data_IF_519535451602
#
_entry.id   IF_519535451602
#
_cell.length_a   1.000
_cell.length_b   1.000
_cell.length_c   1.000
_cell.angle_alpha   90.00
_cell.angle_beta   90.00
_cell.angle_gamma   90.00
#
_symmetry.space_group_name_H-M   'P 1'
#
loop_
_entity.id
_entity.type
_entity.pdbx_description
1 polymer ?
#
# COMPACT_ATOMS: atom_id res chain seq x y z
N UNK A 1 19.76 -2.33 5.52
CA UNK A 1 19.05 -1.78 6.54
C UNK A 1 17.44 -2.02 6.57
N UNK A 2 16.99 -2.79 7.65
CA UNK A 2 15.63 -3.61 7.42
C UNK A 2 14.29 -2.44 7.51
N UNK A 3 13.38 -2.25 6.70
CA UNK A 3 12.56 -1.46 7.20
C UNK A 3 11.32 -2.81 7.57
N UNK A 4 11.38 -3.41 8.47
CA UNK A 4 10.18 -3.96 9.11
C UNK A 4 8.79 -3.28 8.99
N UNK A 5 7.72 -4.39 8.24
CA UNK A 5 6.26 -3.60 8.63
C UNK A 5 5.87 -4.29 9.88
N UNK A 6 5.21 -3.63 10.52
CA UNK A 6 3.58 -3.79 11.36
C UNK A 6 2.39 -3.58 11.53
N UNK A 7 1.58 -3.98 11.79
CA UNK A 7 0.26 -3.82 11.85
C UNK A 7 -0.04 -4.08 13.89
N UNK A 8 -0.61 -2.73 14.40
CA UNK A 8 -1.14 -3.00 15.32
C UNK A 8 -2.69 -3.05 15.26
N UNK A 9 -3.20 -3.99 15.96
CA UNK A 9 -4.71 -4.34 16.27
C UNK A 9 -5.49 -3.79 17.58
N UNK A 10 -6.27 -3.20 17.82
CA UNK A 10 -6.97 -3.09 19.34
C UNK A 10 -7.45 -4.53 19.31
N UNK A 11 -7.41 -5.48 20.99
CA UNK A 11 -8.12 -6.30 21.01
C UNK A 11 -9.42 -6.50 20.59
N UNK A 12 -10.34 -5.21 21.09
CA UNK A 12 -11.88 -5.34 20.58
C UNK A 12 -12.35 -5.76 19.14
N UNK A 13 -11.38 -6.01 18.10
CA UNK A 13 -11.38 -6.54 16.85
C UNK A 13 -11.01 -7.28 16.55
N UNK A 14 -11.54 -8.76 15.90
CA UNK A 14 -11.43 -10.01 15.24
C UNK A 14 -10.73 -9.34 14.49
N UNK A 15 -8.92 -10.26 14.13
CA UNK A 15 -8.74 -9.93 13.09
C UNK A 15 -7.46 -11.46 12.55
N UNK A 16 -7.06 -12.03 11.65
CA UNK A 16 -6.47 -13.16 11.38
C UNK A 16 -5.17 -12.41 10.23
N UNK A 17 -4.28 -12.87 10.25
CA UNK A 17 -3.07 -13.03 9.51
C UNK A 17 -3.71 -13.67 8.15
N UNK A 18 -3.59 -12.86 6.92
CA UNK A 18 -3.32 -13.88 5.47
C UNK A 18 -2.78 -13.97 4.86
N UNK A 19 -1.70 -12.94 4.89
CA UNK A 19 -0.20 -13.37 4.03
C UNK A 19 1.23 -12.67 5.22
N UNK A 20 1.78 -12.59 4.40
CA UNK A 20 3.21 -12.19 4.85
C UNK A 20 4.25 -12.79 4.15
N UNK A 21 4.95 -11.38 3.33
CA UNK A 21 6.13 -11.42 2.63
C UNK A 21 7.34 -11.09 2.85
N UNK A 22 8.22 -11.70 2.69
CA UNK A 22 9.46 -11.12 2.74
C UNK A 22 10.27 -11.37 1.95
N UNK A 23 10.71 -10.45 0.36
CA UNK A 23 11.76 -10.37 -0.90
C UNK A 23 12.28 -9.83 -0.33
N UNK A 24 13.85 -10.19 -0.38
CA UNK A 24 15.14 -9.18 0.14
C UNK A 24 15.69 -8.68 -1.03
N UNK A 25 15.71 -7.49 -0.44
CA UNK A 25 16.24 -6.25 -0.88
C UNK A 25 15.14 -5.58 -2.18
N UNK A 26 13.97 -6.11 -1.74
CA UNK A 26 13.19 -5.56 -2.55
C UNK A 26 11.42 -5.20 -1.91
N UNK A 27 10.81 -5.71 -0.84
CA UNK A 27 9.83 -5.52 -0.06
C UNK A 27 9.58 -6.45 1.15
N UNK A 28 9.14 -6.01 1.76
CA UNK A 28 8.41 -6.72 2.99
C UNK A 28 7.09 -6.60 2.95
N UNK A 29 6.12 -7.02 3.50
CA UNK A 29 5.01 -6.77 3.69
C UNK A 29 3.86 -7.71 4.69
N UNK A 30 2.41 -7.24 5.55
CA UNK A 30 1.66 -8.16 5.94
C UNK A 30 0.35 -7.59 6.06
N UNK A 31 -0.58 -8.59 5.63
CA UNK A 31 -1.44 -8.70 5.33
C UNK A 31 -2.22 -8.96 6.48
N UNK A 32 -3.93 -8.73 6.96
CA UNK A 32 -4.43 -8.81 7.55
C UNK A 32 -6.11 -8.90 7.34
N UNK A 33 -7.02 -9.42 7.51
CA UNK A 33 -8.30 -9.60 7.52
C UNK A 33 -8.92 -9.16 8.70
N UNK A 34 -9.59 -8.03 8.75
CA UNK A 34 -10.18 -7.54 9.98
C UNK A 34 -11.68 -7.96 9.94
N UNK A 35 -12.25 -8.85 11.04
CA UNK A 35 -14.00 -9.36 10.44
C UNK A 35 -14.55 -7.99 11.39
N UNK A 36 -15.66 -7.84 10.41
CA UNK A 36 -16.57 -6.42 10.89
C UNK A 36 -17.89 -7.57 10.84
N UNK A 37 -19.24 -7.00 11.86
CA UNK A 37 -20.21 -7.67 12.41
C UNK A 37 -21.18 -7.35 10.97
N UNK A 38 -21.39 -6.40 10.82
CA UNK A 38 -22.24 -5.72 10.15
C UNK A 38 -22.14 -5.45 8.34
N UNK A 39 -20.50 -5.47 7.77
CA UNK A 39 -20.38 -5.27 6.68
C UNK A 39 -19.22 -6.36 6.01
N UNK A 40 -18.93 -5.47 5.46
CA UNK A 40 -17.66 -6.60 4.40
C UNK A 40 -16.81 -6.81 5.67
N UNK A 41 -15.63 -7.91 5.33
CA UNK A 41 -14.33 -8.11 6.07
C UNK A 41 -13.70 -7.19 5.61
N UNK A 42 -12.62 -6.27 5.97
CA UNK A 42 -11.34 -5.22 6.04
C UNK A 42 -10.66 -6.17 5.46
N UNK A 43 -9.82 -5.94 4.42
CA UNK A 43 -8.39 -6.74 4.32
C UNK A 43 -7.73 -5.60 4.28
N UNK A 44 -6.28 -5.38 4.87
CA UNK A 44 -5.36 -4.53 5.41
C UNK A 44 -4.34 -5.32 4.88
N UNK A 45 -3.28 -4.04 4.18
CA UNK A 45 -1.98 -4.83 3.40
C UNK A 45 -1.50 -3.28 3.72
N UNK A 46 -0.06 -3.81 4.64
CA UNK A 46 1.00 -2.93 5.15
C UNK A 46 2.26 -3.30 4.40
N UNK A 47 2.81 -2.32 3.64
CA UNK A 47 3.90 -2.43 2.87
C UNK A 47 4.42 -1.65 2.58
N UNK A 48 5.95 -2.20 2.61
CA UNK A 48 7.71 -1.11 2.59
C UNK A 48 8.27 -2.05 1.36
N UNK A 49 8.54 -0.95 0.20
CA UNK A 49 9.11 -1.13 -0.82
C UNK A 49 10.64 -0.54 -0.16
N UNK A 50 11.55 -1.49 -0.08
CA UNK A 50 13.53 -0.94 -0.31
C UNK A 50 13.18 0.25 -1.10
N UNK A 51 13.92 1.10 -1.12
CA UNK A 51 14.57 3.09 -1.66
C UNK A 51 15.57 1.81 -2.86
N UNK A 52 15.13 2.30 -4.09
CA UNK A 52 16.10 1.94 -5.44
C UNK A 52 15.96 0.66 -5.75
N UNK A 53 14.90 -0.41 -5.21
CA UNK A 53 14.67 -1.60 -5.74
C UNK A 53 14.58 -1.69 -6.56
N UNK A 54 14.28 -3.09 -7.52
CA UNK A 54 13.97 -2.83 -9.06
C UNK A 54 12.53 -2.97 -9.23
N UNK A 55 11.80 -2.09 -9.70
CA UNK A 55 10.68 -1.71 -9.62
C UNK A 55 10.06 -2.31 -10.37
N UNK A 56 10.17 -2.93 -11.33
CA UNK A 56 9.12 -4.43 -12.54
C UNK A 56 9.64 -6.03 -11.68
N UNK A 57 10.14 -6.11 -10.53
CA UNK A 57 10.05 -6.64 -9.58
C UNK A 57 8.90 -6.98 -8.54
N UNK A 58 9.28 -5.46 -8.17
CA UNK A 58 8.28 -5.45 -7.47
C UNK A 58 7.16 -5.48 -7.97
N UNK A 59 6.34 -4.71 -8.84
CA UNK A 59 5.14 -4.48 -9.62
C UNK A 59 4.73 -6.07 -10.05
N UNK A 60 5.67 -7.47 -10.16
CA UNK A 60 4.91 -8.16 -10.91
C UNK A 60 4.71 -8.94 -9.23
N UNK A 61 5.29 -8.60 -8.11
CA UNK A 61 4.94 -9.39 -6.83
C UNK A 61 3.77 -9.07 -5.92
N UNK A 62 3.96 -7.58 -6.47
CA UNK A 62 2.02 -6.55 -5.70
C UNK A 62 0.80 -6.97 -6.89
N UNK A 63 1.42 -7.36 -8.24
CA UNK A 63 0.25 -7.79 -8.95
C UNK A 63 -0.30 -9.53 -8.56
N UNK A 64 0.89 -9.68 -8.66
CA UNK A 64 0.14 -11.60 -7.91
C UNK A 64 -0.40 -11.28 -6.48
N UNK A 65 -0.01 -10.60 -5.10
CA UNK A 65 -0.49 -10.29 -3.99
C UNK A 65 -2.36 -10.04 -4.48
N UNK A 66 -2.65 -8.80 -5.67
CA UNK A 66 -3.66 -7.93 -5.49
C UNK A 66 -4.60 -8.95 -6.06
N UNK A 67 -3.84 -10.16 -7.39
CA UNK A 67 -5.15 -10.88 -7.89
C UNK A 67 -5.65 -12.22 -7.18
N UNK A 68 -4.72 -12.52 -6.03
CA UNK A 68 -5.14 -13.10 -5.06
C UNK A 68 -6.08 -12.87 -4.08
N UNK A 69 -6.45 -11.59 -3.30
CA UNK A 69 -7.10 -10.76 -3.02
C UNK A 69 -7.90 -9.84 -3.57
N UNK A 70 -8.29 -9.80 -4.78
CA UNK A 70 -9.04 -9.25 -5.65
C UNK A 70 -10.54 -10.29 -5.87
N UNK A 71 -10.82 -10.32 -4.73
CA UNK A 71 -12.56 -10.61 -4.91
C UNK A 71 -13.66 -10.01 -3.91
N UNK A 72 -14.03 -8.72 -4.40
CA UNK A 72 -15.37 -8.10 -3.51
C UNK A 72 -15.18 -7.58 -2.03
N UNK A 73 -13.92 -7.95 -1.89
CA UNK A 73 -13.50 -6.82 -0.30
C UNK A 73 -13.15 -5.72 -0.38
N UNK A 74 -13.69 -5.19 1.17
CA UNK A 74 -12.77 -3.80 1.16
C UNK A 74 -11.68 -3.66 1.57
N UNK A 75 -10.67 -3.29 1.15
CA UNK A 75 -9.11 -3.43 0.62
C UNK A 75 -8.83 -2.00 1.06
N UNK A 76 -7.64 -2.44 1.99
CA UNK A 76 -7.04 -0.92 1.76
C UNK A 76 -5.64 -1.59 1.77
N UNK A 77 -4.41 -0.99 1.50
CA UNK A 77 -3.01 -0.47 1.26
C UNK A 77 -2.24 0.18 1.37
N UNK A 78 -1.43 0.40 2.57
CA UNK A 78 -0.64 1.45 2.97
C UNK A 78 0.66 1.01 3.27
N UNK A 79 1.46 1.73 3.54
CA UNK A 79 3.26 2.16 3.80
C UNK A 79 3.93 2.97 3.13
N UNK A 80 5.39 2.17 3.30
CA UNK A 80 6.36 3.36 2.51
C UNK A 80 6.73 2.75 1.13
N UNK A 81 6.07 3.02 0.29
CA UNK A 81 6.77 2.83 -1.32
C UNK A 81 7.98 3.02 -1.93
N UNK A 82 8.42 4.28 -0.96
CA UNK A 82 9.75 4.80 -2.07
C UNK A 82 9.79 5.14 -3.41
N UNK A 83 8.15 5.79 -3.54
CA UNK A 83 7.91 5.96 -5.02
C UNK A 83 7.46 7.30 -4.72
N UNK A 84 8.18 8.02 -5.69
CA UNK A 84 7.79 9.31 -5.57
C UNK A 84 6.45 9.86 -7.10
N UNK A 85 5.26 9.86 -6.55
CA UNK A 85 3.87 9.69 -6.82
C UNK A 85 4.02 10.90 -7.89
N UNK A 86 4.24 11.86 -7.35
CA UNK A 86 3.98 13.56 -8.38
C UNK A 86 5.21 12.87 -9.87
N UNK A 87 5.96 12.50 -9.50
CA UNK A 87 6.63 12.00 -11.01
C UNK A 87 5.69 11.20 -11.72
N UNK A 88 4.50 10.76 -11.03
CA UNK A 88 3.59 10.17 -12.45
C UNK A 88 3.32 10.62 -14.24
N UNK A 89 4.12 11.35 -14.37
CA UNK A 89 3.68 11.88 -15.85
C UNK A 89 5.14 12.59 -16.16
N UNK A 90 6.15 11.95 -15.37
CA UNK A 90 7.69 11.99 -16.38
C UNK A 90 8.42 10.66 -16.20
N UNK A 91 8.04 10.05 -14.99
CA UNK A 91 9.29 8.58 -14.96
C UNK A 91 7.74 7.38 -15.30
N UNK A 92 8.57 6.81 -15.74
CA UNK A 92 7.45 5.10 -16.54
C UNK A 92 7.32 4.04 -15.70
N UNK A 93 7.74 4.26 -14.47
CA UNK A 93 7.87 3.36 -13.42
C UNK A 93 7.18 4.02 -12.47
N UNK A 94 7.27 5.13 -11.97
CA UNK A 94 5.81 5.47 -11.26
C UNK A 94 5.00 5.62 -12.07
N UNK A 95 4.63 5.60 -13.19
CA UNK A 95 3.41 5.26 -14.08
C UNK A 95 2.91 4.35 -14.23
N UNK A 96 3.49 3.43 -14.53
CA UNK A 96 3.39 1.92 -14.18
C UNK A 96 2.78 1.10 -13.38
N UNK A 97 3.44 1.81 -11.80
CA UNK A 97 3.16 1.40 -10.34
C UNK A 97 1.69 2.01 -10.17
N UNK A 98 1.38 3.69 -11.04
CA UNK A 98 -0.05 4.37 -10.73
C UNK A 98 -1.01 3.66 -11.00
N UNK A 99 -0.75 2.63 -12.44
CA UNK A 99 -1.39 2.23 -13.71
C UNK A 99 -1.94 0.53 -12.71
N UNK A 100 -1.02 0.00 -12.37
CA UNK A 100 -0.88 -1.35 -12.01
C UNK A 100 -2.38 -0.90 -10.13
N UNK A 101 -1.82 -0.20 -9.49
CA UNK A 101 -2.44 0.07 -8.78
C UNK A 101 -4.49 0.47 -8.96
N UNK A 102 -4.56 1.13 -10.28
CA UNK A 102 -6.02 1.77 -10.67
C UNK A 102 -6.27 0.85 -11.43
N UNK A 103 -5.62 -0.18 -11.91
CA UNK A 103 -5.82 -1.35 -12.57
C UNK A 103 -6.89 -2.79 -11.66
N UNK A 104 -6.57 -2.28 -10.48
CA UNK A 104 -7.08 -3.07 -8.98
C UNK A 104 -8.33 -2.11 -8.21
N UNK A 105 -8.36 -1.16 -8.99
CA UNK A 105 -9.40 0.11 -8.08
C UNK A 105 -9.06 0.76 -7.32
N UNK A 106 -7.52 0.48 -6.87
CA UNK A 106 -7.28 1.03 -5.58
C UNK A 106 -6.39 2.96 -6.03
N UNK A 107 -7.19 3.54 -5.65
CA UNK A 107 -6.85 4.64 -6.05
C UNK A 107 -6.26 5.52 -4.44
N UNK A 108 -5.30 6.27 -4.49
CA UNK A 108 -4.09 6.97 -3.60
C UNK A 108 -5.28 7.67 -2.47
N UNK A 109 -4.96 8.42 -1.11
CA UNK A 109 -6.03 9.10 -0.47
C UNK A 109 -5.20 10.43 0.11
N UNK A 110 -3.59 10.17 -0.05
CA UNK A 110 -2.50 11.23 0.56
C UNK A 110 -1.95 11.27 -1.32
N UNK A 111 -2.46 12.81 -1.50
CA UNK A 111 -1.86 13.72 -2.40
C UNK A 111 -1.18 14.55 -1.84
N UNK A 112 -0.23 15.02 -0.50
CA UNK A 112 0.40 15.48 -0.04
C UNK A 112 1.88 14.88 0.20
N UNK A 113 3.01 15.85 -0.08
CA UNK A 113 4.35 15.43 0.73
C UNK A 113 4.12 14.65 2.03
N UNK A 114 4.71 13.03 1.91
CA UNK A 114 4.58 12.65 3.48
C UNK A 114 6.60 12.53 3.72
N UNK A 115 7.57 12.58 3.09
CA UNK A 115 8.45 13.01 3.40
C UNK A 115 9.10 14.28 2.60
N UNK A 116 9.45 15.24 4.02
CA UNK A 116 9.93 16.78 3.63
C UNK A 116 11.34 16.55 4.58
N UNK A 117 11.89 16.92 3.24
CA UNK A 117 13.43 17.46 3.81
C UNK A 117 14.05 18.59 3.53
N UNK A 118 15.46 18.89 3.49
CA UNK A 118 15.44 20.56 3.62
C UNK A 118 15.05 20.85 1.83
N UNK A 119 15.67 19.88 1.03
CA UNK A 119 15.69 20.15 -0.46
C UNK A 119 14.70 19.73 -1.38
N UNK A 120 13.84 18.90 -0.90
CA UNK A 120 12.88 17.79 -1.22
C UNK A 120 11.41 17.82 -0.58
N UNK A 121 10.26 17.52 -1.40
CA UNK A 121 8.78 17.17 -0.66
C UNK A 121 8.48 16.09 -1.46
N UNK A 122 8.36 14.99 -1.23
CA UNK A 122 7.89 13.62 -1.88
C UNK A 122 6.96 12.88 -1.22
N UNK A 123 5.85 12.32 -2.03
CA UNK A 123 4.35 11.61 -1.37
C UNK A 123 5.07 10.28 -1.86
N UNK A 124 5.59 9.52 -0.53
CA UNK A 124 6.30 8.56 -0.65
C UNK A 124 5.73 6.98 -0.12
N UNK A 125 4.88 7.56 0.98
CA UNK A 125 3.89 7.22 2.16
C UNK A 125 2.55 7.53 1.49
N UNK A 126 1.89 6.36 1.24
CA UNK A 126 0.46 6.57 1.12
C UNK A 126 -0.93 5.29 1.43
N UNK A 127 -1.96 6.00 1.39
CA UNK A 127 -2.98 5.04 1.60
C UNK A 127 -3.69 4.66 0.42
N UNK A 128 -4.01 3.54 -0.31
CA UNK A 128 -4.79 3.39 -1.69
C UNK A 128 -6.46 2.36 -1.17
N UNK A 129 -7.20 2.39 -1.35
CA UNK A 129 -8.34 1.89 -1.27
C UNK A 129 -9.01 1.91 -2.55
N UNK A 130 -10.06 0.31 -2.68
CA UNK A 130 -11.06 0.36 -3.61
C UNK A 130 -12.58 0.62 -2.69
N UNK A 131 -12.67 1.48 -1.79
CA UNK A 131 -13.69 1.61 -1.14
C UNK A 131 -14.22 3.01 -1.61
N UNK A 132 -15.24 3.25 -2.37
CA UNK A 132 -15.96 4.48 -2.48
C UNK A 132 -16.93 5.42 -1.75
N UNK A 133 -16.49 6.64 -1.49
CA UNK A 133 -16.97 7.15 -0.23
C UNK A 133 -16.33 8.11 0.30
N UNK A 134 -16.96 9.16 1.21
CA UNK A 134 -15.80 9.86 1.90
C UNK A 134 -14.88 9.23 3.06
N UNK A 135 -13.89 9.23 2.84
CA UNK A 135 -12.61 9.09 3.37
C UNK A 135 -11.64 10.45 3.73
N UNK A 136 -11.53 10.18 5.38
CA UNK A 136 -10.61 10.79 5.96
C UNK A 136 -9.58 10.25 5.88
N UNK A 137 -8.40 11.10 5.34
CA UNK A 137 -6.50 10.44 5.51
C UNK A 137 -5.80 11.89 5.87
N UNK A 138 -5.11 11.37 6.19
CA UNK A 138 -3.41 12.58 6.55
C UNK A 138 -2.24 11.81 6.64
N UNK A 139 -1.35 12.78 6.90
CA UNK A 139 0.19 12.41 7.50
C UNK A 139 0.24 13.04 8.55
N UNK A 140 0.98 12.30 9.38
CA UNK A 140 1.19 12.63 10.90
C UNK A 140 2.56 13.35 10.98
#
# INVERSE_FOLDING_TARGET
MGGGVAIYVQKSFQCKIIDTLAVDEIMESLTIEIKTKRCKSIVLSCIYRTPDSCMEQYLNIITNIFEKICDKKCYFVCGDFNIDLMKWNVHKATNDFCNTMFNFGLRPLICKPSRITKDSATPIDNIFTNVYGSATSGIF
#
